data_IF_811736875383
#
_entry.id   IF_811736875383
#
_cell.length_a   1.000
_cell.length_b   1.000
_cell.length_c   1.000
_cell.angle_alpha   90.00
_cell.angle_beta   90.00
_cell.angle_gamma   90.00
#
_symmetry.space_group_name_H-M   'P 1'
#
loop_
_entity.id
_entity.type
_entity.pdbx_description
1 polymer ?
#
# COMPACT_ATOMS: atom_id res chain seq x y z
N UNK A 1 1.26 3.94 -12.08
CA UNK A 1 0.86 3.62 -10.91
C UNK A 1 1.52 3.48 -10.06
N UNK A 2 3.04 3.11 -10.11
CA UNK A 2 3.79 3.16 -8.68
C UNK A 2 4.01 4.77 -8.04
N UNK A 3 4.22 6.41 -9.09
CA UNK A 3 4.82 7.04 -8.56
C UNK A 3 2.82 7.87 -8.10
N UNK A 4 1.53 7.51 -8.33
CA UNK A 4 0.58 7.67 -7.65
C UNK A 4 0.59 6.90 -6.40
N UNK A 5 1.08 6.11 -6.49
CA UNK A 5 1.44 5.29 -4.97
C UNK A 5 2.00 5.89 -4.04
N UNK A 6 3.20 6.04 -4.70
CA UNK A 6 4.26 6.88 -3.66
C UNK A 6 4.10 8.63 -3.39
N UNK A 7 3.01 9.16 -4.54
CA UNK A 7 3.18 10.71 -4.02
C UNK A 7 1.36 10.23 -2.70
N UNK A 8 0.74 9.46 -3.21
CA UNK A 8 -0.49 10.06 -2.35
C UNK A 8 -0.41 9.01 -1.03
N UNK A 9 0.07 7.93 -0.55
CA UNK A 9 0.60 6.92 0.06
C UNK A 9 1.35 7.90 1.04
N UNK A 10 2.68 8.46 0.89
CA UNK A 10 4.03 9.05 1.15
C UNK A 10 3.19 10.02 1.77
N UNK A 11 2.15 11.06 1.63
CA UNK A 11 1.67 12.14 1.73
C UNK A 11 0.70 11.99 3.06
N UNK A 12 0.23 11.25 2.84
CA UNK A 12 -0.97 10.97 4.45
C UNK A 12 0.08 9.98 5.53
N UNK A 13 1.27 9.33 4.90
CA UNK A 13 2.08 8.85 6.20
C UNK A 13 2.39 10.15 6.55
N UNK A 14 3.35 11.22 6.02
CA UNK A 14 3.84 12.10 6.45
C UNK A 14 2.88 13.22 7.27
N UNK A 15 1.49 12.73 7.45
CA UNK A 15 0.05 13.46 7.97
C UNK A 15 -0.56 12.69 8.68
N UNK A 16 -0.35 12.22 10.14
CA UNK A 16 -1.22 11.21 10.59
C UNK A 16 -2.81 11.72 11.15
N UNK A 17 -3.00 13.06 10.88
CA UNK A 17 -4.41 13.51 11.39
C UNK A 17 -4.94 13.71 9.95
N UNK A 18 -4.55 13.29 8.98
CA UNK A 18 -5.53 13.02 7.89
C UNK A 18 -5.55 11.84 7.27
N UNK A 19 -4.72 10.57 8.15
CA UNK A 19 -4.47 9.18 7.97
C UNK A 19 -5.38 8.34 8.69
N UNK A 20 -6.65 8.70 8.86
CA UNK A 20 -7.35 8.21 10.01
C UNK A 20 -8.69 7.78 9.23
N UNK A 21 -9.83 7.43 10.12
CA UNK A 21 -11.30 6.77 9.38
C UNK A 21 -12.23 7.67 9.53
N UNK A 22 -11.70 8.65 10.20
CA UNK A 22 -12.62 10.03 10.44
C UNK A 22 -12.39 11.24 9.07
N UNK A 23 -11.44 10.58 8.35
CA UNK A 23 -10.97 12.03 7.66
C UNK A 23 -11.93 11.25 6.27
N UNK A 24 -12.37 11.88 4.80
CA UNK A 24 -13.76 11.00 4.32
C UNK A 24 -12.50 11.04 3.18
N UNK A 25 -11.70 11.92 2.90
CA UNK A 25 -10.14 12.44 1.96
C UNK A 25 -9.27 10.95 1.75
N UNK A 26 -8.92 10.52 3.12
CA UNK A 26 -8.08 9.20 3.25
C UNK A 26 -8.89 8.15 3.08
N UNK A 27 -10.22 7.91 3.50
CA UNK A 27 -11.05 6.75 3.21
C UNK A 27 -11.45 6.76 1.59
N UNK A 28 -11.73 7.85 1.12
CA UNK A 28 -11.53 7.18 -0.65
C UNK A 28 -10.32 7.44 -1.55
N UNK A 29 -9.43 8.15 -0.70
CA UNK A 29 -8.18 7.52 -0.79
C UNK A 29 -7.35 6.12 -1.09
N UNK A 30 -8.26 5.72 0.01
CA UNK A 30 -7.34 4.49 0.31
C UNK A 30 -8.07 3.16 -0.61
N UNK A 31 -9.54 3.57 -0.58
CA UNK A 31 -10.11 2.64 -1.85
C UNK A 31 -9.86 2.63 -3.26
N UNK A 32 -9.48 3.83 -3.31
CA UNK A 32 -8.57 4.35 -4.81
C UNK A 32 -7.45 3.22 -4.81
N UNK A 33 -6.37 3.37 -3.91
CA UNK A 33 -4.79 2.72 -3.41
C UNK A 33 -5.79 1.17 -3.74
N UNK A 34 -6.36 0.85 -2.90
CA UNK A 34 -6.56 -0.69 -3.17
C UNK A 34 -7.24 -1.04 -4.72
N UNK A 35 -8.29 -0.63 -5.55
CA UNK A 35 -8.37 -0.93 -6.65
C UNK A 35 -7.10 -0.64 -7.42
N UNK A 36 -6.40 -0.02 -6.92
CA UNK A 36 -4.96 0.14 -8.02
C UNK A 36 -4.22 -0.89 -7.69
N UNK A 37 -4.10 -1.58 -6.73
CA UNK A 37 -3.53 -2.85 -5.57
C UNK A 37 -3.97 -3.73 -6.59
N UNK A 38 -5.24 -3.95 -6.51
CA UNK A 38 -6.08 -5.29 -7.45
C UNK A 38 -6.34 -5.31 -8.80
N UNK A 39 -6.46 -4.24 -9.67
CA UNK A 39 -6.88 -3.78 -11.18
C UNK A 39 -5.69 -4.71 -11.50
N UNK A 40 -4.20 -4.78 -12.08
CA UNK A 40 -3.35 -4.74 -12.59
C UNK A 40 -3.69 -6.15 -13.42
N UNK A 41 -3.61 -6.62 -14.84
CA UNK A 41 -3.26 -8.13 -14.93
C UNK A 41 -1.78 -8.50 -15.14
N UNK A 42 -0.94 -7.06 -15.22
CA UNK A 42 0.66 -7.51 -15.56
C UNK A 42 0.72 -7.63 -14.51
N UNK A 43 2.08 -8.88 -14.52
CA UNK A 43 2.84 -9.03 -12.76
C UNK A 43 3.71 -8.54 -12.78
N UNK A 44 4.85 -7.76 -13.83
CA UNK A 44 6.12 -6.60 -14.07
C UNK A 44 5.17 -4.99 -13.14
N UNK A 45 3.69 -4.95 -13.49
CA UNK A 45 3.26 -4.17 -12.70
C UNK A 45 3.16 -4.02 -11.40
N UNK A 46 2.65 -5.63 -10.83
CA UNK A 46 2.11 -5.96 -9.79
C UNK A 46 3.70 -5.76 -8.73
N UNK A 47 4.38 -6.22 -9.38
CA UNK A 47 6.04 -6.51 -8.63
C UNK A 47 6.37 -4.99 -8.34
N UNK A 48 5.80 -4.20 -9.49
CA UNK A 48 6.56 -2.77 -9.21
C UNK A 48 5.70 -1.85 -8.10
N UNK A 49 4.42 -2.26 -8.04
CA UNK A 49 3.59 -1.68 -7.05
C UNK A 49 4.24 -2.34 -5.56
N UNK A 50 4.09 -3.73 -5.37
CA UNK A 50 4.75 -4.38 -4.42
C UNK A 50 5.98 -3.73 -3.93
N UNK A 51 6.91 -3.63 -4.54
CA UNK A 51 8.54 -2.80 -4.50
C UNK A 51 8.02 -1.34 -3.94
N UNK A 52 7.32 -0.72 -4.51
CA UNK A 52 6.87 0.60 -4.48
C UNK A 52 6.13 0.73 -2.73
N UNK A 53 4.93 0.07 -2.33
CA UNK A 53 4.46 -0.38 -1.09
C UNK A 53 5.41 -0.85 0.11
N UNK A 54 6.45 -1.85 -0.36
CA UNK A 54 7.79 -2.18 0.44
C UNK A 54 8.45 -0.94 0.47
N UNK A 55 9.30 -0.55 -0.36
CA UNK A 55 10.15 0.50 0.01
C UNK A 55 9.75 2.33 0.55
N UNK A 56 7.93 2.61 0.77
CA UNK A 56 7.49 2.90 1.74
C UNK A 56 7.44 2.83 2.90
N UNK A 57 7.10 1.02 3.12
CA UNK A 57 6.86 1.09 4.32
C UNK A 57 8.30 0.81 4.78
N UNK A 58 9.93 0.03 4.68
CA UNK A 58 10.78 0.84 4.89
C UNK A 58 11.31 1.80 5.58
N UNK A 59 11.03 3.20 4.35
CA UNK A 59 11.90 4.29 5.06
C UNK A 59 10.80 5.01 5.71
N UNK A 60 9.45 4.45 5.82
CA UNK A 60 8.46 5.11 7.22
C UNK A 60 9.30 4.81 8.51
N UNK A 61 9.35 3.28 8.55
CA UNK A 61 9.94 2.61 9.65
C UNK A 61 11.02 3.10 10.44
N UNK A 62 12.07 3.26 9.30
CA UNK A 62 13.55 4.32 9.15
C UNK A 62 13.20 5.13 10.10
N UNK A 63 12.31 6.06 9.06
CA UNK A 63 11.62 7.31 9.93
C UNK A 63 11.13 7.18 11.42
N UNK A 64 10.20 6.63 11.88
CA UNK A 64 9.66 6.27 12.86
C UNK A 64 10.62 5.90 14.02
N UNK A 65 11.42 5.04 13.63
CA UNK A 65 13.01 4.02 14.67
C UNK A 65 13.64 5.37 15.02
N UNK A 66 13.84 6.42 14.39
CA UNK A 66 14.98 7.52 14.08
C UNK A 66 14.65 8.17 15.63
N UNK A 67 13.35 8.38 15.56
CA UNK A 67 13.43 9.57 16.83
C UNK A 67 11.86 8.57 17.38
N UNK A 68 12.45 8.45 19.12
CA UNK A 68 11.83 7.56 20.03
C UNK A 68 10.54 8.32 21.07
N UNK A 69 11.14 9.58 21.09
CA UNK A 69 10.42 10.63 22.04
C UNK A 69 9.16 10.99 21.49
N UNK A 70 8.91 10.97 20.47
CA UNK A 70 7.52 11.90 19.54
C UNK A 70 6.49 10.98 18.84
N UNK A 71 6.74 9.72 19.04
CA UNK A 71 6.51 8.64 18.57
C UNK A 71 4.80 7.93 18.67
N UNK A 72 3.83 8.81 18.15
CA UNK A 72 2.44 7.93 18.19
C UNK A 72 2.36 6.38 17.29
N UNK A 73 2.44 5.67 19.03
CA UNK A 73 2.88 4.49 18.13
C UNK A 73 1.88 3.43 17.65
N UNK A 74 0.12 3.98 17.70
CA UNK A 74 -1.07 3.65 17.60
C UNK A 74 -1.22 4.03 15.57
N UNK A 75 -1.00 5.21 15.80
CA UNK A 75 -0.39 5.77 13.97
C UNK A 75 -0.11 4.95 13.22
N UNK A 76 1.73 4.47 13.86
CA UNK A 76 2.19 3.45 13.52
C UNK A 76 1.76 2.31 13.30
N UNK A 77 1.27 1.50 13.88
CA UNK A 77 0.60 0.56 14.00
C UNK A 77 -0.49 0.61 12.55
N UNK A 78 -1.55 1.68 12.99
CA UNK A 78 -2.23 1.87 11.41
C UNK A 78 -1.72 2.13 10.83
N UNK A 79 -0.65 2.72 10.15
CA UNK A 79 0.26 2.90 8.75
C UNK A 79 0.77 1.86 7.96
N UNK A 80 1.19 1.05 9.29
CA UNK A 80 1.70 -0.04 8.87
C UNK A 80 0.41 -1.28 8.22
N UNK A 81 -0.61 -1.13 9.12
CA UNK A 81 -1.84 -2.13 8.92
C UNK A 81 -2.24 -1.97 7.50
N UNK A 82 -2.24 -0.50 7.29
CA UNK A 82 -2.48 -0.12 5.62
C UNK A 82 -1.94 -0.72 4.83
N UNK A 83 -0.28 -0.66 5.08
CA UNK A 83 0.43 -1.10 4.34
C UNK A 83 0.84 -2.34 3.77
N UNK A 84 0.75 -3.39 4.90
CA UNK A 84 0.04 -4.63 4.81
C UNK A 84 -0.92 -5.06 3.57
N UNK A 85 -2.61 -4.16 4.21
CA UNK A 85 -3.26 -4.68 3.52
C UNK A 85 -3.15 -4.41 2.10
N UNK A 86 -2.19 -3.09 1.56
CA UNK A 86 -1.79 -2.82 -0.12
C UNK A 86 -1.32 -4.55 -0.57
N UNK A 87 -0.13 -4.58 0.11
CA UNK A 87 0.70 -5.62 -0.20
C UNK A 87 -0.05 -7.26 -0.19
N UNK A 88 -1.01 -7.33 0.52
CA UNK A 88 -1.74 -8.34 0.31
C UNK A 88 -2.50 -8.52 -0.47
N UNK A 89 -3.25 -7.61 -0.88
CA UNK A 89 -4.30 -7.45 -2.13
C UNK A 89 -3.31 -7.61 -3.53
N UNK A 90 -1.61 -7.00 -3.89
CA UNK A 90 -1.52 -7.38 -4.76
C UNK A 90 -0.77 -8.62 -4.81
N UNK A 91 -0.12 -9.40 -3.43
CA UNK A 91 -0.02 -10.36 -3.56
C UNK A 91 -1.32 -11.64 -4.20
N UNK A 92 -2.04 -11.58 -3.84
CA UNK A 92 -3.45 -12.25 -3.89
C UNK A 92 -3.65 -12.18 -5.05
N UNK A 93 -4.00 -10.86 -6.39
CA UNK A 93 -3.86 -10.26 -7.20
C UNK A 93 -2.79 -11.47 -8.23
N UNK A 94 -1.46 -11.21 -8.23
CA UNK A 94 -0.23 -11.83 -8.42
C UNK A 94 -0.68 -13.23 -8.94
N UNK A 95 -1.01 -14.07 -7.25
CA UNK A 95 -1.37 -15.33 -7.04
C UNK A 95 -3.06 -16.17 -8.08
N UNK A 96 -3.79 -14.70 -8.38
CA UNK A 96 -4.51 -15.24 -9.46
C UNK A 96 -4.30 -15.04 -10.60
N UNK A 97 -3.43 -14.14 -11.27
CA UNK A 97 -3.15 -14.42 -12.83
C UNK A 97 -1.96 -16.09 -12.46
N UNK A 98 -1.70 -16.12 -11.88
CA UNK A 98 -0.66 -16.87 -12.05
C UNK A 98 -1.34 -18.35 -11.86
N UNK A 99 -2.35 -18.55 -11.09
CA UNK A 99 -3.50 -19.49 -11.57
C UNK A 99 -4.33 -19.74 -12.39
N UNK A 100 -5.00 -18.55 -13.07
CA UNK A 100 -5.35 -18.84 -14.06
C UNK A 100 -4.76 -19.25 -15.47
N UNK A 101 -3.08 -18.77 -15.63
CA UNK A 101 -2.33 -19.09 -16.45
C UNK A 101 -1.98 -20.54 -16.42
N UNK A 102 -1.89 -20.88 -14.93
CA UNK A 102 -2.22 -22.53 -14.77
C UNK A 102 -2.67 -23.79 -15.50
N UNK A 103 -4.18 -22.81 -15.45
CA UNK A 103 -5.37 -23.23 -16.11
C UNK A 103 -5.70 -22.95 -17.58
N UNK A 104 -4.78 -22.01 -18.09
CA UNK A 104 -5.32 -22.02 -19.75
C UNK A 104 -6.58 -20.92 -19.57
N UNK A 105 -6.68 -20.16 -18.77
CA UNK A 105 -7.70 -19.49 -18.72
C UNK A 105 -7.28 -18.01 -19.23
N UNK A 106 -7.62 -17.42 -20.49
CA UNK A 106 -7.91 -16.41 -20.75
C UNK A 106 -8.63 -15.85 -20.26
N UNK A 107 -7.56 -14.31 -20.62
CA UNK A 107 -8.62 -12.96 -19.40
C UNK A 107 -9.60 -12.72 -19.72
#
# INVERSE_FOLDING_TARGET
MNEFINKVLGSYLRKPKHMCELCPAWVQSREVLRIVCETPTCVDVLFGLWATVGNLNAAYLKTVTADVASRDLSFSAYAMDQMSDFMNRINQRMQQIQRKKSFGLLF
#
